data_IF_054019130088
#
_entry.id   IF_054019130088
#
_cell.length_a   1.000
_cell.length_b   1.000
_cell.length_c   1.000
_cell.angle_alpha   90.00
_cell.angle_beta   90.00
_cell.angle_gamma   90.00
#
_symmetry.space_group_name_H-M   'P 1'
#
loop_
_entity.id
_entity.type
_entity.pdbx_description
1 polymer ?
#
# COMPACT_ATOMS: atom_id res chain seq x y z
N UNK A 1 20.22 -49.46 12.47
CA UNK A 1 19.90 -48.62 11.54
C UNK A 1 18.65 -49.11 10.16
N UNK A 2 18.65 -50.39 10.22
CA UNK A 2 17.97 -51.35 9.62
C UNK A 2 16.28 -51.00 9.15
N UNK A 3 15.69 -50.66 10.33
CA UNK A 3 14.46 -51.11 10.28
C UNK A 3 13.69 -49.85 10.17
N UNK A 4 13.98 -48.66 9.66
CA UNK A 4 13.66 -47.62 9.36
C UNK A 4 12.93 -47.63 8.03
N UNK A 5 13.45 -48.52 7.30
CA UNK A 5 13.71 -48.39 5.71
C UNK A 5 12.04 -49.21 5.09
N UNK A 6 11.05 -48.81 5.06
CA UNK A 6 9.94 -49.25 4.61
C UNK A 6 10.36 -49.62 3.13
N UNK A 7 9.97 -51.23 2.78
CA UNK A 7 10.48 -51.34 1.23
C UNK A 7 9.23 -50.90 0.59
N UNK A 8 9.88 -50.89 -0.83
CA UNK A 8 8.21 -50.40 -1.73
C UNK A 8 7.15 -51.61 -1.72
N UNK A 9 6.34 -51.04 -1.35
CA UNK A 9 4.96 -52.00 -1.24
C UNK A 9 5.02 -52.47 0.35
N UNK A 10 5.20 -52.14 1.27
CA UNK A 10 5.08 -52.67 2.42
C UNK A 10 4.41 -51.45 3.11
N UNK A 11 2.39 -51.39 3.41
CA UNK A 11 1.78 -50.68 4.09
C UNK A 11 2.43 -49.63 5.33
N UNK A 12 2.64 -48.61 5.90
CA UNK A 12 3.20 -48.11 6.85
C UNK A 12 2.56 -48.46 8.05
N UNK A 13 2.23 -49.09 8.85
CA UNK A 13 1.72 -49.28 9.94
C UNK A 13 1.65 -48.27 11.05
N UNK A 14 0.87 -48.02 11.30
CA UNK A 14 0.42 -47.05 12.52
C UNK A 14 2.13 -46.62 13.34
N UNK A 15 2.31 -48.30 14.39
CA UNK A 15 3.29 -47.95 14.96
C UNK A 15 4.55 -47.25 14.89
N UNK A 16 4.82 -47.63 12.91
CA UNK A 16 5.95 -46.75 12.03
C UNK A 16 5.97 -45.54 11.54
N UNK A 17 5.00 -45.03 11.57
CA UNK A 17 4.92 -43.96 11.29
C UNK A 17 4.85 -43.44 12.68
N UNK A 18 4.67 -43.28 13.64
CA UNK A 18 4.76 -42.91 15.46
C UNK A 18 6.24 -42.96 15.32
N UNK A 19 6.90 -43.88 15.51
CA UNK A 19 8.41 -43.75 15.63
C UNK A 19 9.18 -42.69 14.34
N UNK A 20 8.26 -42.51 13.42
CA UNK A 20 9.15 -41.19 12.66
C UNK A 20 8.54 -39.97 13.46
N UNK A 21 7.63 -39.97 13.50
CA UNK A 21 7.06 -38.65 14.44
C UNK A 21 7.83 -37.74 15.11
N UNK A 22 7.70 -39.11 16.39
CA UNK A 22 8.97 -38.89 17.64
C UNK A 22 10.17 -38.76 17.73
N UNK A 23 10.89 -38.46 16.27
CA UNK A 23 11.95 -38.77 15.98
C UNK A 23 12.62 -37.48 15.43
N UNK A 24 11.27 -36.51 14.82
CA UNK A 24 11.61 -35.45 14.31
C UNK A 24 11.88 -34.36 16.13
N UNK A 25 13.04 -33.76 15.48
CA UNK A 25 13.21 -32.97 16.74
C UNK A 25 11.87 -32.28 16.90
N UNK A 26 12.00 -31.79 18.33
CA UNK A 26 10.76 -31.36 18.89
C UNK A 26 10.72 -29.58 18.36
N UNK A 27 12.03 -29.32 17.71
CA UNK A 27 11.76 -28.19 17.13
C UNK A 27 11.40 -28.04 15.57
N UNK A 28 11.33 -29.69 15.25
CA UNK A 28 10.58 -29.17 13.95
C UNK A 28 9.50 -29.54 14.09
N UNK A 29 8.54 -30.01 15.22
CA UNK A 29 7.55 -30.03 15.67
C UNK A 29 6.25 -28.41 15.61
N UNK A 30 6.10 -28.15 14.32
CA UNK A 30 5.75 -26.64 13.90
C UNK A 30 5.49 -26.06 14.81
N UNK A 31 5.85 -24.78 14.98
CA UNK A 31 5.53 -23.80 15.99
C UNK A 31 4.07 -23.75 16.20
N UNK A 32 3.30 -24.35 17.07
CA UNK A 32 2.09 -23.78 17.28
C UNK A 32 1.60 -22.47 16.74
N UNK A 33 0.43 -22.33 15.75
CA UNK A 33 0.37 -21.39 15.15
C UNK A 33 -0.67 -20.54 15.81
N UNK A 34 0.45 -19.20 16.43
CA UNK A 34 -0.74 -18.99 17.52
C UNK A 34 -1.19 -17.65 16.88
N UNK A 35 -2.66 -17.97 17.63
CA UNK A 35 -3.85 -17.18 17.32
C UNK A 35 -3.89 -16.56 15.23
N UNK A 36 -4.02 -16.91 14.16
CA UNK A 36 -4.67 -16.75 13.00
C UNK A 36 -5.49 -15.42 13.44
N UNK A 37 -4.96 -14.05 13.46
CA UNK A 37 -6.12 -12.88 13.47
C UNK A 37 -5.87 -12.92 11.23
N UNK A 38 -7.09 -13.76 10.94
CA UNK A 38 -7.37 -13.30 9.38
C UNK A 38 -7.39 -11.89 9.05
N UNK A 39 -6.99 -10.63 9.65
CA UNK A 39 -6.95 -9.36 9.56
C UNK A 39 -5.78 -8.52 10.32
N UNK A 40 -4.52 -9.21 9.95
CA UNK A 40 -3.30 -7.93 10.63
C UNK A 40 -3.70 -6.91 9.47
N UNK A 41 -3.38 -5.86 10.40
CA UNK A 41 -3.60 -4.00 9.92
C UNK A 41 -2.33 -3.60 9.61
N UNK A 42 -1.07 -4.49 9.85
CA UNK A 42 0.21 -4.19 10.62
C UNK A 42 0.90 -5.57 9.77
N UNK A 43 1.97 -5.15 9.01
CA UNK A 43 3.25 -5.98 8.76
C UNK A 43 4.71 -6.01 9.13
N UNK A 44 5.28 -6.27 9.05
CA UNK A 44 6.91 -6.30 9.52
C UNK A 44 7.17 -5.59 8.07
N UNK A 45 8.25 -4.51 8.32
CA UNK A 45 8.56 -4.16 7.10
C UNK A 45 9.97 -3.84 7.15
N UNK A 46 11.39 -3.86 6.26
CA UNK A 46 12.46 -3.29 6.64
C UNK A 46 12.30 -1.91 5.26
N UNK A 47 12.99 -0.84 6.02
CA UNK A 47 13.18 0.51 5.41
C UNK A 47 14.05 0.40 4.48
N UNK A 48 13.63 0.17 3.12
CA UNK A 48 15.51 0.86 2.20
C UNK A 48 15.10 1.90 1.90
N UNK A 49 14.24 3.05 2.32
CA UNK A 49 14.75 4.71 1.64
C UNK A 49 15.82 5.04 2.04
N UNK A 50 17.03 4.72 2.23
CA UNK A 50 17.84 5.34 2.54
C UNK A 50 18.29 6.51 3.44
N UNK A 51 17.16 6.47 4.23
CA UNK A 51 17.72 7.03 5.72
C UNK A 51 16.27 7.03 6.71
N UNK A 52 16.78 7.84 7.92
CA UNK A 52 15.92 6.92 9.03
C UNK A 52 14.64 7.86 8.82
N UNK A 53 13.48 6.71 8.97
CA UNK A 53 11.81 7.21 8.87
C UNK A 53 11.69 7.39 10.51
N UNK A 54 10.49 8.54 10.52
CA UNK A 54 9.64 8.46 12.08
C UNK A 54 8.75 7.73 11.66
N UNK A 55 7.99 7.55 12.79
CA UNK A 55 6.37 7.02 13.37
C UNK A 55 5.34 8.27 12.32
N UNK A 56 4.02 7.42 11.50
CA UNK A 56 3.30 8.11 10.69
C UNK A 56 4.43 8.92 9.22
N UNK A 57 5.40 8.65 9.09
CA UNK A 57 5.78 9.05 7.85
C UNK A 57 4.89 7.47 7.12
N UNK A 58 4.92 8.03 5.28
CA UNK A 58 4.69 7.05 4.55
C UNK A 58 5.73 6.04 3.99
N UNK A 59 5.64 4.98 3.65
CA UNK A 59 6.98 4.62 2.68
C UNK A 59 5.53 3.81 1.51
N UNK A 60 6.40 3.22 0.82
CA UNK A 60 5.78 2.47 -0.54
C UNK A 60 6.54 0.74 -0.22
N UNK A 61 5.59 -0.41 -0.73
CA UNK A 61 6.06 -1.61 -0.68
C UNK A 61 6.57 -1.74 -1.92
N UNK A 62 8.11 -1.72 -2.40
CA UNK A 62 8.95 -2.37 -3.85
C UNK A 62 8.96 -3.58 -3.82
N UNK A 63 9.22 -4.89 -2.75
CA UNK A 63 9.40 -5.73 -2.83
C UNK A 63 8.65 -6.50 -1.31
N UNK A 64 9.21 -7.87 -1.63
CA UNK A 64 9.10 -8.89 -0.24
C UNK A 64 9.97 -9.88 -0.15
N UNK A 65 10.59 -10.00 1.14
CA UNK A 65 11.81 -10.52 1.44
C UNK A 65 11.02 -12.49 1.44
N UNK A 66 10.79 -13.01 0.61
CA UNK A 66 10.93 -14.34 0.75
C UNK A 66 11.49 -15.06 -0.11
N UNK A 67 10.55 -16.63 -0.76
CA UNK A 67 11.62 -17.80 -1.17
C UNK A 67 12.16 -17.32 -2.66
N UNK A 68 13.08 -17.61 -2.79
CA UNK A 68 13.55 -16.78 -4.28
C UNK A 68 13.29 -18.34 -5.51
N UNK A 69 12.79 -18.92 -5.08
CA UNK A 69 12.43 -19.95 -6.21
C UNK A 69 13.41 -21.06 -5.82
N UNK A 70 14.95 -21.06 -5.48
CA UNK A 70 15.94 -21.95 -5.35
C UNK A 70 15.32 -23.17 -4.23
N UNK A 71 14.36 -22.89 -3.43
CA UNK A 71 14.00 -23.84 -2.27
C UNK A 71 12.74 -23.44 -2.27
N UNK A 72 11.77 -24.27 -2.56
CA UNK A 72 10.35 -24.14 -2.57
C UNK A 72 10.11 -24.74 -0.96
N UNK A 73 10.77 -25.25 -0.12
CA UNK A 73 10.29 -25.30 1.80
C UNK A 73 11.06 -24.75 2.15
N UNK A 74 11.89 -23.64 1.99
CA UNK A 74 11.92 -22.22 2.60
C UNK A 74 10.97 -21.36 3.03
N UNK A 75 9.98 -22.25 3.57
CA UNK A 75 9.01 -20.75 3.77
C UNK A 75 9.25 -19.95 5.32
N UNK A 76 9.29 -18.60 4.74
CA UNK A 76 9.98 -17.62 5.97
C UNK A 76 9.05 -17.73 6.88
N UNK A 77 9.34 -17.42 8.46
CA UNK A 77 8.45 -17.58 9.74
C UNK A 77 7.43 -16.49 9.53
N UNK A 78 7.80 -15.28 8.96
CA UNK A 78 7.05 -14.70 8.40
C UNK A 78 7.34 -13.62 6.99
N UNK A 79 6.30 -12.71 6.68
CA UNK A 79 6.46 -12.03 6.00
C UNK A 79 7.15 -10.82 5.93
N UNK A 80 7.86 -10.50 5.52
CA UNK A 80 9.08 -8.79 5.57
C UNK A 80 8.64 -8.62 4.17
N UNK A 81 8.53 -6.77 4.35
CA UNK A 81 7.79 -5.86 3.13
C UNK A 81 9.42 -5.07 2.70
N UNK A 82 9.63 -5.52 1.60
CA UNK A 82 10.98 -4.14 1.39
C UNK A 82 10.42 -3.05 1.21
N UNK A 83 11.06 -1.41 1.75
CA UNK A 83 9.44 -0.93 1.56
C UNK A 83 11.05 0.78 1.31
N UNK A 84 10.35 1.07 0.34
CA UNK A 84 11.41 2.40 0.03
C UNK A 84 10.36 3.70 -0.31
N UNK A 85 11.11 4.94 -0.84
CA UNK A 85 10.93 6.21 -0.53
C UNK A 85 9.07 6.14 -1.70
N UNK A 86 8.34 6.30 -1.15
CA UNK A 86 7.14 6.66 -2.37
C UNK A 86 7.17 7.02 -3.74
N UNK A 87 6.75 7.30 -4.92
CA UNK A 87 7.25 7.61 -5.64
C UNK A 87 5.09 8.46 -6.14
N UNK A 88 5.51 9.44 -6.32
CA UNK A 88 4.04 10.47 -6.33
C UNK A 88 3.91 10.04 -8.72
N UNK A 89 3.02 9.82 -8.90
CA UNK A 89 1.57 8.59 -8.48
C UNK A 89 2.23 7.15 -8.60
N UNK A 90 2.87 6.71 -8.75
CA UNK A 90 3.40 5.08 -9.11
C UNK A 90 3.23 4.24 -8.12
N UNK A 91 3.23 5.27 -6.69
CA UNK A 91 3.04 4.44 -5.48
C UNK A 91 1.89 4.26 -4.69
N UNK A 92 0.91 4.74 -5.23
CA UNK A 92 -0.12 4.98 -3.93
C UNK A 92 -0.88 3.62 -3.91
N UNK A 93 -1.04 2.72 -4.58
CA UNK A 93 -1.30 1.58 -4.64
C UNK A 93 -1.05 0.65 -3.89
N UNK A 94 0.34 1.23 -3.09
CA UNK A 94 1.35 0.37 -2.21
C UNK A 94 2.00 0.95 -1.06
N UNK A 95 1.24 2.19 -0.89
CA UNK A 95 1.72 2.69 0.88
C UNK A 95 1.55 2.13 1.61
N UNK A 96 2.34 2.28 2.63
CA UNK A 96 2.45 1.88 4.48
C UNK A 96 2.66 2.95 5.00
N UNK A 97 2.59 2.67 6.01
CA UNK A 97 2.40 4.27 7.47
C UNK A 97 2.84 3.28 8.54
N UNK A 98 4.08 4.27 8.75
CA UNK A 98 5.05 3.81 9.74
C UNK A 98 4.89 3.82 11.74
N UNK A 99 4.38 2.40 11.47
CA UNK A 99 3.68 2.82 13.33
C UNK A 99 5.36 2.85 14.50
N UNK A 100 6.40 2.69 14.18
CA UNK A 100 7.30 3.04 14.83
C UNK A 100 8.27 4.10 14.42
N UNK A 101 9.72 4.64 14.56
CA UNK A 101 10.75 4.97 14.02
C UNK A 101 11.45 3.70 13.17
N UNK A 102 12.03 3.91 12.34
CA UNK A 102 12.60 2.73 11.50
C UNK A 102 13.73 3.39 11.02
N UNK A 103 15.24 3.17 11.45
CA UNK A 103 16.49 3.15 10.74
C UNK A 103 16.42 2.87 9.48
N UNK A 104 17.51 3.47 8.28
CA UNK A 104 17.80 2.99 7.08
C UNK A 104 18.29 1.43 7.44
N UNK A 105 17.64 0.88 6.65
CA UNK A 105 17.89 -0.75 6.46
C UNK A 105 17.68 -1.73 7.53
N UNK A 106 16.71 -0.74 8.62
CA UNK A 106 16.00 -1.09 9.79
C UNK A 106 14.59 -1.98 9.67
N UNK A 107 14.48 -2.74 10.38
CA UNK A 107 13.21 -3.19 10.73
C UNK A 107 12.23 -2.41 11.20
N UNK A 108 10.97 -2.75 11.40
CA UNK A 108 9.94 -2.84 11.82
C UNK A 108 8.61 -2.62 12.15
N UNK A 109 7.15 -2.03 12.36
CA UNK A 109 6.16 -3.02 11.71
C UNK A 109 5.77 -1.24 11.03
N UNK A 110 4.56 -1.61 10.36
CA UNK A 110 3.87 -0.44 9.34
C UNK A 110 2.60 -0.90 9.14
N UNK A 111 1.55 -0.53 9.27
CA UNK A 111 -0.06 -0.50 8.86
C UNK A 111 -0.33 -0.29 7.47
N UNK A 112 -0.29 -1.32 6.70
CA UNK A 112 -1.33 -1.55 5.87
C UNK A 112 -2.73 -1.09 5.07
N UNK A 113 -3.59 -1.15 6.71
CA UNK A 113 -5.06 -0.75 6.58
C UNK A 113 -5.55 -0.58 7.60
N UNK A 114 -6.62 0.39 8.02
CA UNK A 114 -7.36 0.65 8.95
C UNK A 114 -7.18 1.83 9.75
N UNK A 115 -6.89 1.82 11.32
CA UNK A 115 -6.67 3.10 12.27
C UNK A 115 -5.18 3.04 12.11
N UNK A 116 -4.74 4.77 12.37
CA UNK A 116 -3.34 4.67 12.13
C UNK A 116 -3.07 6.24 12.57
N UNK A 117 -1.79 6.61 12.96
CA UNK A 117 -1.53 8.07 12.88
C UNK A 117 -0.70 7.93 11.63
N UNK A 118 -0.54 9.06 10.91
CA UNK A 118 -0.24 9.72 10.07
C UNK A 118 0.67 11.17 9.92
N UNK A 119 1.55 11.21 9.58
CA UNK A 119 2.28 12.60 9.47
C UNK A 119 1.59 13.68 8.48
N UNK A 120 1.21 14.61 8.70
CA UNK A 120 0.62 15.69 7.65
C UNK A 120 1.03 16.27 7.04
N UNK A 121 1.44 17.00 5.57
CA UNK A 121 1.98 17.99 5.20
C UNK A 121 1.40 19.50 5.59
N UNK A 122 2.51 20.46 5.61
CA UNK A 122 1.68 21.65 6.49
C UNK A 122 0.65 22.22 5.69
N UNK A 123 0.12 22.89 6.28
CA UNK A 123 -1.23 23.49 5.16
C UNK A 123 -2.57 22.55 5.02
N UNK A 124 -2.54 21.39 5.47
CA UNK A 124 -3.95 20.15 5.73
C UNK A 124 -5.07 21.21 5.92
N UNK A 125 -6.10 21.54 5.45
CA UNK A 125 -7.30 22.51 5.77
C UNK A 125 -8.29 21.92 6.39
N UNK A 126 -9.76 22.01 6.82
CA UNK A 126 -10.46 21.31 7.35
C UNK A 126 -11.13 20.06 6.34
N UNK A 127 -10.08 19.70 5.83
CA UNK A 127 -10.07 18.32 5.01
C UNK A 127 -10.81 17.05 5.92
N UNK A 128 -11.72 16.48 4.59
CA UNK A 128 -12.24 15.24 5.54
C UNK A 128 -11.41 13.46 4.79
N UNK A 129 -10.55 13.85 3.75
CA UNK A 129 -9.70 12.60 3.45
C UNK A 129 -7.69 12.96 3.46
N UNK A 130 -7.21 11.88 3.25
CA UNK A 130 -5.75 12.15 3.06
C UNK A 130 -5.32 11.25 1.72
N UNK A 131 -4.20 11.93 1.20
CA UNK A 131 -3.46 11.60 -0.02
C UNK A 131 -1.81 11.66 -0.05
N UNK A 132 -1.31 10.94 -0.44
CA UNK A 132 0.03 11.40 -0.70
C UNK A 132 0.54 12.64 -1.12
N UNK A 133 1.12 13.22 -0.32
CA UNK A 133 1.55 14.64 -0.90
C UNK A 133 2.42 14.55 -2.15
N UNK A 134 2.53 15.23 -2.87
CA UNK A 134 3.13 15.04 -4.49
C UNK A 134 4.18 15.82 -4.01
N UNK A 135 3.81 16.69 -3.13
CA UNK A 135 5.58 17.78 -2.91
C UNK A 135 6.49 16.96 -1.81
N UNK A 136 5.74 16.26 -0.62
CA UNK A 136 6.64 15.80 0.73
C UNK A 136 5.84 14.21 0.41
N UNK A 137 7.08 13.71 -0.25
CA UNK A 137 6.93 12.18 -0.67
C UNK A 137 6.40 11.11 0.60
N UNK A 138 6.87 11.46 2.24
CA UNK A 138 6.58 10.73 2.99
C UNK A 138 5.82 11.27 4.16
N UNK A 139 4.59 12.04 3.39
CA UNK A 139 3.97 12.83 4.30
C UNK A 139 2.30 12.66 3.31
N UNK A 140 1.29 12.91 4.00
CA UNK A 140 -0.05 13.16 3.77
C UNK A 140 -0.42 14.40 3.57
N UNK A 141 -1.29 14.81 2.29
CA UNK A 141 -1.41 15.96 2.22
C UNK A 141 -3.23 15.64 2.67
N UNK A 142 -3.89 16.84 2.90
CA UNK A 142 -5.36 16.34 3.31
C UNK A 142 -6.10 16.86 2.37
N UNK A 143 -7.42 16.36 1.53
CA UNK A 143 -8.17 16.59 0.48
C UNK A 143 -9.83 16.66 1.24
N UNK A 144 -10.55 17.01 -0.38
CA UNK A 144 -11.55 16.56 0.03
C UNK A 144 -11.58 14.70 -0.88
N UNK A 145 -10.62 14.11 -1.08
CA UNK A 145 -10.63 13.06 -1.60
C UNK A 145 -9.33 12.45 -1.43
N UNK A 146 -9.23 10.72 -1.58
CA UNK A 146 -8.03 10.20 -1.13
C UNK A 146 -8.02 8.72 -0.68
N UNK A 147 -7.14 8.25 -0.07
CA UNK A 147 -6.72 7.38 -0.02
C UNK A 147 -7.27 7.03 2.08
N UNK A 148 -7.29 7.39 2.48
CA UNK A 148 -7.87 7.35 3.69
C UNK A 148 -8.97 8.13 4.11
N UNK A 149 -9.35 7.77 4.68
CA UNK A 149 -10.36 9.19 5.64
C UNK A 149 -9.84 9.61 7.19
N UNK A 150 -9.57 11.11 6.92
CA UNK A 150 -9.33 12.22 8.26
C UNK A 150 -9.75 12.28 9.28
N UNK A 151 -9.78 11.20 10.45
CA UNK A 151 -10.88 11.48 11.85
C UNK A 151 -10.37 12.79 12.70
N UNK A 152 -9.39 12.80 13.07
CA UNK A 152 -8.69 14.20 13.58
C UNK A 152 -7.53 14.28 13.38
N UNK A 153 -7.58 15.76 13.51
CA UNK A 153 -5.91 16.23 13.48
C UNK A 153 -5.19 16.19 15.22
N UNK A 154 -4.38 16.33 15.14
CA UNK A 154 -3.11 16.17 16.60
C UNK A 154 -2.42 17.08 16.37
N UNK A 155 -1.78 17.91 17.33
CA UNK A 155 -0.66 17.96 17.57
C UNK A 155 -0.38 19.07 16.71
N UNK A 156 -0.88 20.19 16.82
CA UNK A 156 -0.40 21.52 15.71
C UNK A 156 -0.87 21.07 14.79
N UNK A 157 -1.39 20.44 14.31
CA UNK A 157 -1.61 20.29 12.84
C UNK A 157 -0.45 19.00 12.15
N UNK A 158 0.38 19.19 12.69
CA UNK A 158 1.33 17.71 12.07
C UNK A 158 0.99 16.29 11.84
N UNK A 159 0.18 15.84 12.60
CA UNK A 159 -0.23 14.85 12.42
C UNK A 159 -1.62 14.60 12.46
N UNK A 160 -2.33 13.23 12.05
CA UNK A 160 -3.89 13.12 11.35
C UNK A 160 -3.96 11.93 12.12
N UNK A 161 -5.15 11.50 12.88
CA UNK A 161 -5.70 10.06 12.99
C UNK A 161 -6.68 9.72 11.90
N UNK A 162 -5.84 8.65 10.69
CA UNK A 162 -6.91 8.55 9.80
C UNK A 162 -7.62 7.44 10.20
N UNK A 163 -8.52 6.40 9.18
CA UNK A 163 -8.90 5.06 8.67
C UNK A 163 -8.59 4.96 7.39
N UNK A 164 -7.12 4.27 7.60
CA UNK A 164 -6.93 3.69 5.50
C UNK A 164 -7.50 2.75 5.32
N UNK A 165 -8.66 2.78 5.44
CA UNK A 165 -9.19 1.60 4.53
C UNK A 165 -11.31 2.25 3.96
N UNK A 166 -11.16 3.75 4.30
CA UNK A 166 -12.12 4.22 4.07
C UNK A 166 -11.66 5.52 3.08
N UNK A 167 -11.40 5.03 1.70
CA UNK A 167 -11.04 5.99 1.02
C UNK A 167 -12.14 6.58 0.17
N UNK A 168 -11.73 8.21 -0.65
CA UNK A 168 -12.82 8.58 -1.25
C UNK A 168 -11.42 8.68 -2.35
N UNK A 169 -12.44 7.54 -3.65
CA UNK A 169 -11.40 7.23 -4.73
C UNK A 169 -11.54 8.72 -5.85
N UNK A 170 -12.90 9.28 -5.98
CA UNK A 170 -13.72 10.45 -7.02
C UNK A 170 -12.33 11.56 -6.76
N UNK A 171 -12.10 11.99 -7.45
CA UNK A 171 -11.44 13.14 -7.88
C UNK A 171 -12.15 13.91 -9.33
N UNK A 172 -12.25 15.37 -8.97
CA UNK A 172 -12.18 16.28 -10.65
C UNK A 172 -10.84 16.48 -11.03
N UNK A 173 -10.80 16.84 -12.11
CA UNK A 173 -9.60 16.71 -13.33
C UNK A 173 -9.71 18.66 -14.14
N UNK A 174 -8.83 19.01 -14.55
CA UNK A 174 -9.01 19.68 -15.27
C UNK A 174 -7.84 19.99 -16.42
N UNK A 175 -8.33 20.15 -17.85
CA UNK A 175 -7.64 19.53 -19.07
C UNK A 175 -6.62 20.43 -18.76
N UNK A 176 -5.35 20.43 -19.27
CA UNK A 176 -4.16 21.23 -19.80
C UNK A 176 -3.53 21.67 -21.04
N UNK A 177 -4.50 20.33 -21.85
CA UNK A 177 -4.36 20.29 -23.01
C UNK A 177 -5.46 19.28 -23.82
N UNK A 178 -5.77 19.53 -25.11
CA UNK A 178 -7.03 18.99 -25.73
C UNK A 178 -6.75 17.23 -25.81
N UNK A 179 -7.63 16.48 -25.55
CA UNK A 179 -7.88 15.31 -25.31
C UNK A 179 -6.87 14.20 -26.12
N UNK A 180 -6.15 13.40 -25.77
CA UNK A 180 -5.62 12.95 -26.34
C UNK A 180 -5.64 11.35 -26.31
N UNK A 181 -6.74 10.92 -26.14
CA UNK A 181 -7.62 9.49 -26.11
C UNK A 181 -7.37 8.52 -27.35
N UNK A 182 -6.75 7.67 -27.11
CA UNK A 182 -7.13 6.59 -26.29
C UNK A 182 -5.74 6.76 -25.95
N UNK A 183 -4.52 7.56 -25.75
CA UNK A 183 -3.42 8.25 -24.92
C UNK A 183 -4.13 8.49 -23.61
N UNK A 184 -2.74 8.49 -22.54
CA UNK A 184 -2.93 9.48 -22.03
C UNK A 184 -2.79 10.87 -22.26
N UNK A 185 -3.87 12.00 -21.45
CA UNK A 185 -3.86 13.08 -21.24
C UNK A 185 -3.11 13.82 -20.17
N UNK A 186 -2.51 15.02 -20.34
CA UNK A 186 -1.92 15.68 -19.32
C UNK A 186 -3.22 16.93 -18.02
N UNK A 187 -3.46 16.14 -17.06
CA UNK A 187 -4.55 17.42 -16.64
C UNK A 187 -4.23 17.83 -15.10
N UNK A 188 -4.56 18.99 -14.63
CA UNK A 188 -4.47 18.86 -12.89
C UNK A 188 -5.49 18.25 -12.38
N UNK A 189 -5.12 17.71 -11.06
CA UNK A 189 -5.80 16.71 -10.36
C UNK A 189 -6.53 17.95 -9.21
N UNK A 190 -7.97 17.87 -9.07
CA UNK A 190 -8.57 18.83 -8.59
C UNK A 190 -9.68 17.66 -7.69
N UNK A 191 -9.41 18.33 -6.13
CA UNK A 191 -10.32 17.73 -4.97
C UNK A 191 -11.79 18.47 -5.62
N UNK A 192 -12.71 17.68 -4.55
CA UNK A 192 -14.31 17.89 -5.09
C UNK A 192 -14.43 18.93 -4.16
N UNK A 193 -14.09 19.82 -3.75
CA UNK A 193 -13.77 21.44 -3.32
C UNK A 193 -13.45 22.29 -4.39
N UNK A 194 -12.93 22.28 -5.42
CA UNK A 194 -12.33 22.70 -6.61
C UNK A 194 -10.91 23.31 -6.58
N UNK A 195 -10.36 22.97 -5.34
CA UNK A 195 -9.35 23.24 -5.04
C UNK A 195 -8.20 22.31 -5.64
N UNK A 196 -7.46 22.72 -6.33
CA UNK A 196 -6.43 22.05 -7.36
C UNK A 196 -4.79 21.15 -6.22
N UNK A 197 -5.39 20.13 -5.97
CA UNK A 197 -4.61 18.96 -5.40
C UNK A 197 -2.98 18.63 -6.03
N UNK A 198 -2.74 19.21 -7.39
CA UNK A 198 -1.62 18.47 -8.28
C UNK A 198 -1.72 19.29 -9.22
N UNK A 199 -0.77 19.54 -10.12
CA UNK A 199 -1.02 20.67 -11.58
C UNK A 199 -0.86 20.03 -12.19
N UNK A 200 -0.50 18.68 -12.75
CA UNK A 200 -0.23 17.40 -13.64
C UNK A 200 0.02 16.30 -13.08
N UNK A 201 -1.18 15.58 -13.62
CA UNK A 201 -1.27 14.12 -13.79
C UNK A 201 -1.60 13.53 -15.21
N UNK A 202 -0.97 12.34 -15.32
CA UNK A 202 -1.30 11.54 -16.37
C UNK A 202 -2.96 10.99 -16.09
N UNK A 203 -4.02 11.58 -16.96
CA UNK A 203 -5.23 10.89 -17.27
C UNK A 203 -5.62 9.91 -18.50
N UNK A 204 -6.23 8.76 -18.15
CA UNK A 204 -6.46 7.78 -18.61
C UNK A 204 -8.04 7.75 -19.08
N UNK A 205 -8.44 7.56 -20.48
CA UNK A 205 -9.11 7.37 -21.29
C UNK A 205 -9.23 6.54 -22.20
N UNK A 206 -8.80 4.85 -21.68
CA UNK A 206 -8.60 4.17 -22.69
C UNK A 206 -10.01 3.86 -23.48
N UNK A 207 -11.09 4.39 -23.54
CA UNK A 207 -12.04 4.22 -24.30
C UNK A 207 -12.41 5.10 -25.20
N UNK A 208 -11.95 6.27 -24.84
CA UNK A 208 -12.03 7.73 -25.64
C UNK A 208 -13.39 7.96 -25.47
N UNK A 209 -13.91 7.94 -24.49
CA UNK A 209 -15.25 8.58 -23.89
C UNK A 209 -15.02 10.26 -23.80
N UNK A 210 -14.51 10.70 -24.13
CA UNK A 210 -13.66 12.23 -23.42
C UNK A 210 -12.62 12.74 -24.29
N UNK A 211 -12.79 12.39 -25.86
CA UNK A 211 -12.29 12.58 -26.82
C UNK A 211 -12.05 13.87 -27.48
N UNK A 212 -13.51 14.55 -27.55
CA UNK A 212 -13.87 15.75 -28.13
C UNK A 212 -13.64 17.00 -27.07
N UNK A 213 -13.02 16.44 -25.32
CA UNK A 213 -12.42 17.64 -24.80
C UNK A 213 -11.27 18.20 -25.32
N UNK A 214 -11.58 19.70 -24.81
CA UNK A 214 -10.42 20.53 -25.23
C UNK A 214 -9.86 21.22 -23.61
N UNK A 215 -8.64 21.66 -23.95
CA UNK A 215 -7.65 22.48 -22.75
C UNK A 215 -8.51 23.53 -22.18
N UNK A 216 -8.99 23.14 -21.14
CA UNK A 216 -9.43 23.85 -20.02
C UNK A 216 -11.26 23.12 -18.80
N UNK A 217 -11.50 22.19 -20.17
CA UNK A 217 -12.56 21.24 -19.54
C UNK A 217 -12.04 20.79 -18.67
N UNK A 218 -13.11 20.42 -17.89
CA UNK A 218 -13.03 19.75 -16.10
C UNK A 218 -14.05 18.72 -16.66
N UNK A 219 -14.03 17.96 -15.37
CA UNK A 219 -14.29 16.81 -15.37
C UNK A 219 -14.50 15.84 -13.90
N UNK A 220 -14.46 14.66 -13.88
CA UNK A 220 -14.21 13.66 -12.85
C UNK A 220 -13.55 12.69 -13.22
N UNK A 221 -12.64 12.20 -12.61
CA UNK A 221 -11.65 11.09 -12.32
C UNK A 221 -12.08 10.15 -11.03
N UNK A 222 -12.13 9.13 -11.47
CA UNK A 222 -11.82 7.76 -10.37
C UNK A 222 -10.26 7.30 -10.07
N UNK A 223 -9.74 7.45 -9.19
CA UNK A 223 -8.58 6.97 -8.38
C UNK A 223 -8.51 5.23 -8.70
N UNK A 224 -8.13 4.62 -9.74
CA UNK A 224 -7.57 3.32 -9.99
C UNK A 224 -6.20 2.95 -9.79
N UNK A 225 -5.87 2.15 -8.24
CA UNK A 225 -4.54 2.05 -8.22
C UNK A 225 -3.96 2.94 -7.96
N UNK A 226 -3.07 3.14 -9.12
CA UNK A 226 -1.77 4.28 -9.42
C UNK A 226 -2.52 5.58 -10.72
N UNK A 227 -3.35 4.74 -11.34
CA UNK A 227 -3.63 6.22 -12.48
C UNK A 227 -5.11 6.42 -12.24
N UNK A 228 -5.36 7.61 -12.79
CA UNK A 228 -6.60 8.17 -12.60
C UNK A 228 -7.47 8.20 -14.04
N UNK A 229 -8.89 7.57 -14.16
CA UNK A 229 -9.42 7.66 -14.97
C UNK A 229 -10.44 8.13 -15.33
N UNK A 230 -10.51 8.68 -16.36
CA UNK A 230 -11.66 9.61 -16.41
C UNK A 230 -13.05 9.24 -16.65
N UNK A 231 -14.41 9.75 -15.93
CA UNK A 231 -15.28 8.95 -15.29
C UNK A 231 -16.13 9.38 -16.57
N UNK A 232 -16.60 10.95 -16.04
CA UNK A 232 -17.18 12.09 -16.72
C UNK A 232 -16.68 13.49 -17.25
N UNK A 233 -17.28 13.68 -18.29
CA UNK A 233 -16.87 15.33 -18.53
C UNK A 233 -18.78 16.15 -18.45
N UNK A 234 -18.01 17.42 -17.68
CA UNK A 234 -19.95 18.36 -17.49
C UNK A 234 -20.35 18.09 -19.15
N UNK A 235 -21.50 18.25 -19.26
CA UNK A 235 -22.02 18.27 -20.26
C UNK A 235 -22.46 19.80 -20.37
#
# INVERSE_FOLDING_TARGET
MSDLKAKPDEPVAAGKWNRVIDRLESSEAGFGAGGFGMSRVECQIKNSSGSNRDIGEVLAIDSWDGPDGSNVFEIPTSVVYDCVDPVWHTSISRLVILAEPIPDDGYGLAVISGHCLVSLSAGSGSDSFVMLDPSSLNEMKGSTSGVGRLLAKLSGGDYGLINFRDECARWRYELTEDSQAPAVTTAKLVDRSGTVFHSAINLSDPLSLMDDQVSGDEGFCDLCGNDFEAVQAPC
#
